data_IF_725016369160
#
_entry.id   IF_725016369160
#
_cell.length_a   1.000
_cell.length_b   1.000
_cell.length_c   1.000
_cell.angle_alpha   90.00
_cell.angle_beta   90.00
_cell.angle_gamma   90.00
#
_symmetry.space_group_name_H-M   'P 1'
#
loop_
_entity.id
_entity.type
_entity.pdbx_description
1 polymer ?
#
# COMPACT_ATOMS: atom_id res chain seq x y z
N UNK A 1 20.00 56.38 7.46
CA UNK A 1 19.27 55.60 8.52
C UNK A 1 17.75 54.87 7.85
N UNK A 2 17.08 55.42 7.29
CA UNK A 2 15.78 55.67 6.83
C UNK A 2 16.28 54.42 5.49
N UNK A 3 17.39 54.36 4.60
CA UNK A 3 17.02 53.47 3.76
C UNK A 3 16.97 52.00 3.90
N UNK A 4 18.36 52.04 5.56
CA UNK A 4 18.44 50.50 5.47
C UNK A 4 17.10 49.78 6.67
N UNK A 5 16.21 50.68 7.38
CA UNK A 5 15.04 50.42 7.75
C UNK A 5 14.38 49.97 6.56
N UNK A 6 14.02 50.91 5.66
CA UNK A 6 13.28 49.79 4.34
C UNK A 6 13.65 48.83 3.51
N UNK A 7 14.78 47.89 3.40
CA UNK A 7 15.49 46.96 3.17
C UNK A 7 15.15 46.14 4.13
N UNK A 8 15.29 46.12 5.37
CA UNK A 8 14.71 45.30 5.98
C UNK A 8 12.77 45.08 6.28
N UNK A 9 12.64 45.66 6.34
CA UNK A 9 11.20 45.59 5.96
C UNK A 9 10.89 44.81 4.95
N UNK A 10 11.08 45.35 3.87
CA UNK A 10 11.12 44.78 2.45
C UNK A 10 11.23 43.51 2.43
N UNK A 11 12.28 42.91 3.39
CA UNK A 11 12.98 41.44 3.70
C UNK A 11 12.48 40.80 4.46
N UNK A 12 11.79 41.45 5.80
CA UNK A 12 10.94 40.29 6.50
C UNK A 12 9.40 40.28 6.33
N UNK A 13 8.69 41.28 5.67
CA UNK A 13 7.66 41.01 5.05
C UNK A 13 6.96 39.73 4.43
N UNK A 14 7.68 39.50 3.42
CA UNK A 14 7.50 38.03 2.87
C UNK A 14 7.73 37.28 3.74
N UNK A 15 8.38 36.67 4.76
CA UNK A 15 8.51 35.53 5.69
C UNK A 15 8.09 35.87 6.48
N UNK A 16 7.04 37.01 7.15
CA UNK A 16 5.96 36.90 8.10
C UNK A 16 4.82 37.12 7.78
N UNK A 17 4.99 37.34 6.35
CA UNK A 17 3.65 37.20 5.47
C UNK A 17 3.24 35.66 5.14
N UNK A 18 4.11 35.12 5.06
CA UNK A 18 4.10 33.34 4.95
C UNK A 18 3.84 32.94 5.81
N UNK A 19 4.01 32.96 7.13
CA UNK A 19 4.57 32.30 8.17
C UNK A 19 2.59 32.61 8.88
N UNK A 20 2.18 33.76 8.37
CA UNK A 20 0.60 34.17 8.93
C UNK A 20 -0.47 33.47 7.99
N UNK A 21 0.07 33.23 6.83
CA UNK A 21 -0.97 32.86 6.14
C UNK A 21 -1.32 30.99 6.48
N UNK A 22 0.68 30.34 6.69
CA UNK A 22 0.75 28.75 6.85
C UNK A 22 -0.47 28.54 8.20
N UNK A 23 -0.31 29.68 9.38
CA UNK A 23 -0.91 29.56 10.40
C UNK A 23 -2.47 29.52 9.98
N UNK A 24 -3.00 30.28 9.56
CA UNK A 24 -4.08 30.37 9.26
C UNK A 24 -4.67 29.99 8.24
N UNK A 25 -4.38 29.00 7.05
CA UNK A 25 -4.76 27.90 6.58
C UNK A 25 -4.62 26.04 7.41
N UNK A 26 -3.79 26.14 8.22
CA UNK A 26 -3.85 25.12 8.93
C UNK A 26 -4.51 24.21 9.49
N UNK A 27 -6.06 24.66 9.17
CA UNK A 27 -7.24 23.85 9.75
C UNK A 27 -7.54 23.60 8.31
N UNK A 28 -7.57 24.03 7.29
CA UNK A 28 -8.21 23.86 5.89
C UNK A 28 -7.44 22.64 5.55
N UNK A 29 -6.48 22.25 5.66
CA UNK A 29 -5.14 21.56 4.83
C UNK A 29 -5.80 19.83 6.08
N UNK A 30 -6.04 20.11 7.13
CA UNK A 30 -6.23 18.86 7.78
C UNK A 30 -7.90 17.94 7.18
N UNK A 31 -8.99 18.42 6.53
CA UNK A 31 -9.71 17.82 5.97
C UNK A 31 -9.44 17.17 4.39
N UNK A 32 -8.62 17.99 3.53
CA UNK A 32 -8.03 17.42 2.01
C UNK A 32 -6.82 16.25 2.66
N UNK A 33 -6.21 15.99 3.70
CA UNK A 33 -5.12 15.21 4.21
C UNK A 33 -5.81 13.79 4.36
N UNK A 34 -6.96 13.98 5.29
CA UNK A 34 -8.13 12.94 5.94
C UNK A 34 -8.79 12.34 4.50
N UNK A 35 -9.21 13.17 3.74
CA UNK A 35 -9.68 12.82 2.19
C UNK A 35 -9.02 11.78 1.31
N UNK A 36 -7.15 12.66 1.48
CA UNK A 36 -6.12 11.98 0.62
C UNK A 36 -6.05 10.21 1.84
N UNK A 37 -6.09 10.46 2.72
CA UNK A 37 -5.69 9.00 3.71
C UNK A 37 -7.04 8.09 3.58
N UNK A 38 -7.99 8.77 3.25
CA UNK A 38 -9.27 7.40 2.65
C UNK A 38 -8.90 7.01 1.72
N UNK A 39 -8.35 7.42 0.66
CA UNK A 39 -7.83 6.60 -0.81
C UNK A 39 -6.82 6.03 -0.83
N UNK A 40 -6.40 4.89 0.29
CA UNK A 40 -5.55 3.79 -0.16
C UNK A 40 -5.42 2.98 -1.66
N UNK A 41 -6.52 3.10 -1.99
CA UNK A 41 -7.00 2.60 -3.35
C UNK A 41 -6.32 2.86 -5.16
N UNK A 42 -5.41 3.76 -4.78
CA UNK A 42 -4.13 4.20 -5.85
C UNK A 42 -3.16 3.12 -5.99
N UNK A 43 -3.11 2.06 -6.85
CA UNK A 43 -2.31 1.47 -7.17
C UNK A 43 -2.04 -0.65 -6.47
N UNK A 44 -2.90 -0.68 -6.40
CA UNK A 44 -2.65 -2.65 -6.46
C UNK A 44 -4.34 -3.04 -6.97
N UNK A 45 -4.48 -2.69 -8.11
CA UNK A 45 -5.31 -2.43 -8.97
C UNK A 45 -5.27 -3.90 -9.57
N UNK A 46 -4.65 -4.40 -10.17
CA UNK A 46 -4.21 -5.94 -10.91
C UNK A 46 -3.93 -7.67 -10.27
N UNK A 47 -3.49 -7.15 -8.92
CA UNK A 47 -3.53 -8.88 -8.42
C UNK A 47 -4.33 -9.19 -7.33
N UNK A 48 -5.33 -8.35 -6.46
CA UNK A 48 -6.70 -8.56 -6.00
C UNK A 48 -7.31 -9.68 -5.96
N UNK A 49 -7.91 -9.55 -7.65
CA UNK A 49 -8.93 -10.69 -7.75
C UNK A 49 -8.62 -12.08 -7.31
N UNK A 50 -7.36 -12.35 -7.48
CA UNK A 50 -6.69 -13.91 -7.21
C UNK A 50 -6.40 -14.15 -5.55
N UNK A 51 -6.37 -12.68 -4.86
CA UNK A 51 -5.90 -12.44 -3.49
C UNK A 51 -6.39 -12.84 -2.59
N UNK A 52 -8.01 -12.52 -2.91
CA UNK A 52 -9.26 -13.11 -1.59
C UNK A 52 -9.19 -14.44 -1.13
N UNK A 53 -9.46 -15.29 -2.30
CA UNK A 53 -9.23 -16.70 -2.31
C UNK A 53 -8.61 -17.71 -1.58
N UNK A 54 -7.38 -17.39 -1.38
CA UNK A 54 -6.40 -17.95 -1.44
C UNK A 54 -5.61 -18.40 -0.01
N UNK A 55 -6.55 -17.49 0.83
CA UNK A 55 -5.99 -17.85 2.40
C UNK A 55 -7.38 -18.44 3.07
N UNK A 56 -7.32 -19.30 4.01
CA UNK A 56 -8.36 -20.37 4.26
C UNK A 56 -7.92 -20.87 5.95
N UNK A 57 -8.68 -21.32 6.29
CA UNK A 57 -8.30 -21.50 8.10
C UNK A 57 -9.25 -22.86 8.11
N UNK A 58 -7.40 -23.96 8.28
CA UNK A 58 -8.44 -24.91 8.20
C UNK A 58 -8.14 -25.51 9.60
N UNK A 59 -9.27 -26.06 10.99
CA UNK A 59 -9.40 -26.24 11.91
C UNK A 59 -8.76 -27.21 12.08
N UNK A 60 -7.71 -27.11 13.40
CA UNK A 60 -6.39 -28.25 13.95
C UNK A 60 -4.91 -28.05 12.75
N UNK A 61 -5.13 -27.28 11.64
CA UNK A 61 -3.93 -26.81 10.98
C UNK A 61 -3.07 -25.89 10.90
N UNK A 62 -4.44 -24.49 11.06
CA UNK A 62 -4.09 -22.96 10.77
C UNK A 62 -4.07 -22.74 9.36
N UNK A 63 -4.02 -21.29 9.57
CA UNK A 63 -3.97 -20.28 8.35
C UNK A 63 -3.24 -21.49 7.10
N UNK A 64 -3.67 -21.39 5.63
CA UNK A 64 -3.21 -21.80 4.43
C UNK A 64 -3.18 -20.79 3.53
N UNK A 65 -2.42 -21.13 3.01
CA UNK A 65 -2.23 -20.29 2.18
C UNK A 65 -2.08 -20.98 0.53
N UNK A 66 -2.66 -20.55 -0.77
CA UNK A 66 -2.84 -20.97 -1.29
C UNK A 66 -3.41 -22.85 -2.21
N UNK A 67 -3.45 -23.33 -2.95
CA UNK A 67 -3.75 -24.29 -2.78
C UNK A 67 -3.07 -25.32 -2.51
N UNK A 68 -3.56 -26.29 -1.02
CA UNK A 68 -2.89 -27.53 -0.36
C UNK A 68 -2.24 -28.49 -0.71
N UNK A 69 -3.54 -28.84 -1.93
CA UNK A 69 -3.27 -29.57 -2.93
C UNK A 69 -2.38 -29.54 -3.68
N UNK A 70 -1.78 -29.19 -4.09
CA UNK A 70 -0.63 -28.61 -4.73
C UNK A 70 0.79 -29.13 -4.24
N UNK A 71 1.50 -29.98 -4.87
CA UNK A 71 2.72 -30.41 -4.37
C UNK A 71 3.67 -29.52 -4.50
N UNK A 72 3.67 -28.10 -5.05
CA UNK A 72 4.23 -26.98 -5.60
C UNK A 72 3.81 -25.67 -4.73
N UNK A 73 2.85 -25.92 -3.98
CA UNK A 73 2.80 -24.79 -3.45
C UNK A 73 3.44 -23.97 -2.38
N UNK A 74 4.31 -23.08 -2.52
CA UNK A 74 4.71 -22.09 -2.24
C UNK A 74 4.53 -21.71 -0.66
N UNK A 75 3.30 -21.82 -0.12
CA UNK A 75 2.30 -21.15 0.70
C UNK A 75 2.86 -19.78 1.38
N UNK A 76 2.77 -18.50 0.25
CA UNK A 76 3.64 -17.34 0.44
C UNK A 76 2.12 -16.41 0.27
N UNK A 77 2.22 -15.55 1.09
CA UNK A 77 1.32 -14.58 0.28
C UNK A 77 1.78 -13.82 -0.85
N UNK A 78 2.74 -13.75 -1.35
CA UNK A 78 3.04 -13.29 -2.39
C UNK A 78 3.37 -14.04 -3.87
N UNK A 79 3.84 -15.48 -3.43
CA UNK A 79 4.07 -16.89 -4.51
C UNK A 79 3.41 -17.73 -4.27
N UNK A 80 2.77 -18.35 -5.05
CA UNK A 80 1.69 -19.36 -5.13
C UNK A 80 2.35 -20.33 -5.48
N UNK A 81 2.99 -20.14 -6.37
CA UNK A 81 3.51 -21.91 -6.95
C UNK A 81 5.14 -21.53 -6.82
N UNK A 82 5.78 -22.54 -6.61
CA UNK A 82 7.37 -22.24 -6.37
C UNK A 82 7.93 -22.63 -8.16
N UNK A 83 7.17 -23.48 -8.62
CA UNK A 83 7.48 -23.55 -10.38
C UNK A 83 7.00 -22.53 -11.16
N UNK A 84 6.00 -21.77 -10.49
CA UNK A 84 5.36 -20.38 -11.64
C UNK A 84 4.89 -19.59 -10.62
N UNK A 85 6.28 -19.04 -10.34
CA UNK A 85 6.13 -17.55 -9.41
C UNK A 85 5.38 -16.44 -10.00
N UNK A 86 4.82 -16.27 -11.32
CA UNK A 86 3.89 -15.71 -11.50
C UNK A 86 2.24 -15.74 -11.99
N UNK A 87 1.74 -16.65 -11.41
CA UNK A 87 0.67 -17.30 -11.66
C UNK A 87 0.03 -18.74 -10.71
N UNK A 88 -1.19 -18.63 -10.14
CA UNK A 88 -1.62 -19.75 -9.22
C UNK A 88 -1.11 -21.66 -9.68
N UNK A 89 -1.50 -22.04 -8.92
CA UNK A 89 -0.75 -23.19 -8.94
C UNK A 89 -2.06 -24.15 -10.09
N UNK A 90 -3.30 -23.83 -9.77
CA UNK A 90 -4.12 -24.60 -10.72
C UNK A 90 -3.53 -24.05 -12.38
N UNK A 91 -3.21 -23.11 -12.60
CA UNK A 91 -3.04 -23.18 -13.99
C UNK A 91 -0.90 -22.94 -14.40
N UNK A 92 -0.66 -23.98 -13.05
CA UNK A 92 0.49 -23.95 -13.49
C UNK A 92 0.86 -24.92 -14.60
N UNK A 93 1.43 -25.65 -15.70
CA UNK A 93 1.65 -26.55 -16.74
C UNK A 93 2.21 -27.24 -15.67
N UNK A 94 3.38 -27.07 -14.95
CA UNK A 94 3.79 -28.69 -13.66
C UNK A 94 2.90 -28.96 -12.55
N UNK A 95 1.60 -28.37 -12.28
CA UNK A 95 0.90 -28.64 -11.62
C UNK A 95 0.97 -30.17 -11.14
N UNK A 96 1.03 -30.41 -10.12
CA UNK A 96 0.76 -32.12 -9.66
C UNK A 96 0.37 -31.89 -8.17
N UNK A 97 -0.73 -32.89 -8.21
CA UNK A 97 -1.43 -33.06 -7.04
C UNK A 97 -0.41 -33.96 -5.82
N UNK A 98 -0.40 -33.13 -4.32
CA UNK A 98 0.02 -33.60 -3.31
C UNK A 98 -0.67 -34.94 -2.98
N UNK A 99 -0.45 -36.44 -3.34
CA UNK A 99 -0.66 -37.16 -3.01
C UNK A 99 -1.06 -37.61 -1.28
N UNK A 100 -2.38 -38.07 -0.96
CA UNK A 100 -2.49 -38.14 0.35
C UNK A 100 -1.27 -39.37 0.65
N UNK A 101 -0.87 -39.49 1.43
CA UNK A 101 0.25 -40.11 2.67
C UNK A 101 -0.71 -41.12 3.43
#
# INVERSE_FOLDING_TARGET
MFKTLVVIAVGFLPSLFSLWVIRKNRLRTHLRLRQAAMNPRTQIGDFSSSSLGDRYYLDGVGYLIGDISCQYNARSGHIRCAVNPTGPCEACRYYKSREKC
#
